data_IF_824825080409
#
_entry.id   IF_824825080409
#
_cell.length_a   1.000
_cell.length_b   1.000
_cell.length_c   1.000
_cell.angle_alpha   90.00
_cell.angle_beta   90.00
_cell.angle_gamma   90.00
#
_symmetry.space_group_name_H-M   'P 1'
#
loop_
_entity.id
_entity.type
_entity.pdbx_description
1 polymer ?
#
# COMPACT_ATOMS: atom_id res chain seq x y z
N UNK A 1 -13.96 12.36 20.43
CA UNK A 1 -12.60 12.72 19.25
C UNK A 1 -11.47 12.40 19.64
N UNK A 2 -10.44 11.72 19.70
CA UNK A 2 -9.28 11.59 20.50
C UNK A 2 -8.44 11.70 18.56
N UNK A 3 -7.92 13.33 18.18
CA UNK A 3 -7.01 13.08 17.95
C UNK A 3 -6.31 13.07 18.36
N UNK A 4 -5.16 11.99 17.46
CA UNK A 4 -3.82 11.58 17.75
C UNK A 4 -3.18 11.88 16.20
N UNK A 5 -2.22 13.52 16.56
CA UNK A 5 -1.98 13.98 15.55
C UNK A 5 -0.20 13.25 15.68
N UNK A 6 0.40 12.29 14.90
CA UNK A 6 1.49 12.10 15.31
C UNK A 6 2.89 13.42 14.26
N UNK A 7 3.72 13.43 15.73
CA UNK A 7 4.32 14.82 15.04
C UNK A 7 5.63 14.12 13.91
N UNK A 8 5.72 15.46 12.89
CA UNK A 8 6.51 15.21 11.96
C UNK A 8 7.48 15.06 12.63
N UNK A 9 8.95 14.19 12.34
CA UNK A 9 9.78 14.01 12.65
C UNK A 9 11.03 15.53 11.99
N UNK A 10 11.29 15.79 13.27
CA UNK A 10 12.62 16.70 12.60
C UNK A 10 13.27 17.18 11.83
N UNK A 11 13.60 15.72 11.74
CA UNK A 11 14.44 15.55 9.79
C UNK A 11 13.80 15.32 8.55
N UNK A 12 12.39 15.20 9.00
CA UNK A 12 11.81 14.61 7.54
C UNK A 12 11.63 13.38 7.45
N UNK A 13 10.68 12.67 6.68
CA UNK A 13 10.69 11.29 6.60
C UNK A 13 12.13 11.15 5.88
N UNK A 14 12.58 9.25 6.15
CA UNK A 14 13.45 9.02 5.10
C UNK A 14 12.84 8.77 3.71
N UNK A 15 14.24 8.54 2.86
CA UNK A 15 14.23 8.41 1.64
C UNK A 15 14.85 7.09 0.88
N UNK A 16 14.24 6.25 0.63
CA UNK A 16 14.45 5.13 0.41
C UNK A 16 14.66 4.89 -1.01
N UNK A 17 15.59 4.25 -1.60
CA UNK A 17 15.51 3.71 -3.43
C UNK A 17 15.19 2.08 -2.74
N UNK A 18 13.64 1.82 -3.21
CA UNK A 18 13.60 0.70 -3.59
C UNK A 18 13.05 0.14 -5.09
N UNK A 19 13.18 -1.05 -5.52
CA UNK A 19 12.69 -2.29 -7.06
C UNK A 19 11.49 -1.44 -7.46
N UNK A 20 10.97 -1.02 -8.30
CA UNK A 20 9.63 -1.85 -8.59
C UNK A 20 8.92 -2.51 -8.94
N UNK A 21 10.06 -3.93 -8.92
CA UNK A 21 9.99 -5.33 -9.33
C UNK A 21 10.79 -5.76 -8.07
N UNK A 22 10.33 -6.76 -7.64
CA UNK A 22 11.06 -6.82 -6.09
C UNK A 22 10.95 -9.02 -6.84
N UNK A 23 12.00 -10.05 -6.43
CA UNK A 23 11.76 -11.36 -6.36
C UNK A 23 12.06 -11.59 -4.86
N UNK A 24 10.59 -12.39 -4.84
CA UNK A 24 10.40 -12.65 -3.43
C UNK A 24 11.03 -14.09 -3.15
N UNK A 25 12.35 -14.31 -2.57
CA UNK A 25 13.22 -15.25 -2.24
C UNK A 25 12.84 -16.60 -2.28
N UNK A 26 11.45 -16.97 -1.44
CA UNK A 26 11.27 -18.08 -0.93
C UNK A 26 10.41 -19.11 -1.93
N UNK A 27 9.62 -17.90 -2.82
CA UNK A 27 8.46 -18.79 -4.26
C UNK A 27 9.31 -18.55 -5.62
N UNK A 28 10.50 -17.56 -5.70
CA UNK A 28 10.99 -17.00 -7.05
C UNK A 28 9.82 -16.36 -7.61
N UNK A 29 8.82 -15.19 -7.23
CA UNK A 29 7.81 -14.76 -7.66
C UNK A 29 8.09 -13.47 -7.66
N UNK A 30 7.65 -12.86 -8.90
CA UNK A 30 7.72 -11.45 -8.90
C UNK A 30 6.82 -10.76 -8.57
N UNK A 31 7.29 -9.65 -7.28
CA UNK A 31 6.10 -8.89 -7.13
C UNK A 31 6.38 -7.09 -7.79
N UNK A 32 5.12 -6.49 -7.60
CA UNK A 32 4.90 -5.44 -8.27
C UNK A 32 5.07 -4.53 -6.69
N UNK A 33 6.46 -4.24 -6.29
CA UNK A 33 6.83 -3.27 -5.41
C UNK A 33 6.55 -1.73 -5.12
N UNK A 34 4.97 -1.41 -5.37
CA UNK A 34 4.82 -0.02 -5.99
C UNK A 34 4.07 0.53 -4.36
N UNK A 35 3.51 1.99 -4.01
CA UNK A 35 2.80 2.37 -3.82
C UNK A 35 2.59 3.57 -3.57
N UNK A 36 1.13 4.22 -4.10
CA UNK A 36 1.29 5.48 -4.04
C UNK A 36 1.18 6.61 -3.28
N UNK A 37 1.36 6.38 -1.97
CA UNK A 37 1.41 6.97 -0.80
C UNK A 37 2.58 7.42 -0.32
N UNK A 38 3.49 6.37 -0.76
CA UNK A 38 5.00 6.10 -0.24
C UNK A 38 5.99 6.40 -1.59
N UNK A 39 5.93 6.33 -2.71
CA UNK A 39 6.63 5.80 -4.22
C UNK A 39 6.46 7.77 -4.46
N UNK A 40 7.81 7.93 -4.80
CA UNK A 40 8.00 9.38 -5.41
C UNK A 40 8.28 9.59 -6.89
N UNK A 41 9.04 8.88 -7.55
CA UNK A 41 9.15 8.79 -8.79
C UNK A 41 10.14 7.70 -8.91
N UNK A 42 9.64 6.86 -10.26
CA UNK A 42 11.00 6.20 -10.46
C UNK A 42 12.24 6.76 -11.14
N UNK A 43 13.31 5.96 -10.29
CA UNK A 43 14.65 6.65 -10.82
C UNK A 43 15.44 6.56 -12.01
N UNK A 44 15.75 7.64 -12.37
CA UNK A 44 16.59 7.67 -14.04
C UNK A 44 15.60 7.82 -15.05
N UNK A 45 13.92 8.30 -14.93
CA UNK A 45 13.16 9.02 -15.63
C UNK A 45 13.09 10.36 -15.23
N UNK A 46 12.80 11.30 -16.26
CA UNK A 46 12.19 12.57 -15.99
C UNK A 46 10.35 12.65 -15.12
N UNK A 47 10.29 13.21 -14.49
CA UNK A 47 9.15 13.44 -13.51
C UNK A 47 8.08 12.64 -14.29
N UNK A 48 7.51 13.50 -15.19
CA UNK A 48 6.35 13.31 -16.08
C UNK A 48 6.48 11.63 -17.17
N UNK A 49 7.86 11.39 -17.22
CA UNK A 49 8.18 10.22 -17.96
C UNK A 49 8.04 8.86 -16.91
N UNK A 50 8.21 9.05 -15.65
CA UNK A 50 7.59 8.33 -14.64
C UNK A 50 6.37 8.39 -14.15
N UNK A 51 5.51 9.41 -14.01
CA UNK A 51 4.37 9.34 -13.59
C UNK A 51 3.24 8.60 -14.41
N UNK A 52 3.22 8.48 -15.90
CA UNK A 52 2.97 7.68 -16.64
C UNK A 52 2.41 6.52 -16.71
N UNK A 53 4.01 5.56 -16.48
CA UNK A 53 3.81 3.68 -16.00
C UNK A 53 3.00 3.65 -14.56
N UNK A 54 3.60 4.78 -13.45
CA UNK A 54 2.88 4.91 -12.23
C UNK A 54 1.60 5.05 -11.86
N UNK A 55 0.80 5.69 -12.84
CA UNK A 55 -0.55 6.04 -12.71
C UNK A 55 -1.01 4.74 -13.21
N UNK A 56 -0.68 4.55 -14.11
CA UNK A 56 -1.78 3.07 -15.14
C UNK A 56 -1.70 2.14 -14.26
N UNK A 57 -0.59 2.20 -13.42
CA UNK A 57 -0.32 0.97 -12.43
C UNK A 57 -1.21 0.79 -11.77
N UNK A 58 -1.34 2.20 -10.81
CA UNK A 58 -2.23 2.25 -9.65
C UNK A 58 -3.26 2.49 -9.66
N UNK A 59 -3.62 2.85 -11.21
CA UNK A 59 -5.23 3.11 -12.06
C UNK A 59 -5.53 1.20 -11.47
N UNK A 60 -5.01 0.58 -11.96
CA UNK A 60 -4.88 -0.82 -12.33
C UNK A 60 -5.58 -1.48 -10.91
N UNK A 61 -4.38 -1.27 -10.30
CA UNK A 61 -4.62 -1.79 -8.57
C UNK A 61 -5.68 -1.56 -8.22
N UNK A 62 -6.04 -0.36 -8.23
CA UNK A 62 -7.43 0.22 -7.81
C UNK A 62 -8.62 -0.14 -8.36
N UNK A 63 -8.51 -0.33 -9.59
CA UNK A 63 -9.97 -0.95 -10.37
C UNK A 63 -10.05 -2.16 -10.85
N UNK A 64 -8.80 -2.93 -9.96
CA UNK A 64 -9.13 -4.48 -10.15
C UNK A 64 -10.14 -5.17 -8.78
N UNK A 65 -10.68 -5.22 -8.68
CA UNK A 65 -11.85 -6.01 -7.14
C UNK A 65 -10.91 -7.33 -7.46
N UNK A 66 -10.75 -8.16 -8.21
CA UNK A 66 -9.66 -9.52 -8.07
C UNK A 66 -8.21 -9.21 -7.35
N UNK A 67 -7.67 -8.26 -6.78
CA UNK A 67 -6.47 -7.95 -6.63
C UNK A 67 -6.63 -7.52 -5.33
N UNK A 68 -8.20 -7.56 -4.62
CA UNK A 68 -8.07 -6.69 -3.59
C UNK A 68 -9.43 -8.54 -2.21
N UNK A 69 -8.82 -8.26 -1.29
CA UNK A 69 -9.60 -8.82 -0.15
C UNK A 69 -9.75 -7.54 0.75
N UNK A 70 -11.28 -7.81 1.22
CA UNK A 70 -11.79 -6.43 2.47
C UNK A 70 -12.27 -7.69 3.64
N UNK A 71 -11.19 -7.50 4.37
CA UNK A 71 -11.60 -8.00 5.69
C UNK A 71 -12.60 -7.31 6.38
N UNK A 72 -13.59 -7.91 7.24
CA UNK A 72 -14.31 -7.64 8.10
C UNK A 72 -14.49 -7.88 9.70
N UNK A 73 -13.89 -6.92 10.05
CA UNK A 73 -13.41 -6.99 11.52
C UNK A 73 -14.60 -7.49 12.37
N UNK A 74 -14.12 -8.72 13.53
CA UNK A 74 -15.03 -9.21 14.18
C UNK A 74 -14.11 -9.01 15.51
N UNK A 75 -15.31 -8.54 16.73
CA UNK A 75 -14.44 -8.93 18.07
C UNK A 75 -13.21 -10.45 18.18
N UNK A 76 -12.29 -9.67 18.65
CA UNK A 76 -10.95 -10.64 18.52
C UNK A 76 -10.74 -11.61 17.43
N UNK A 77 -10.94 -10.75 16.64
CA UNK A 77 -10.15 -11.22 14.88
C UNK A 77 -8.96 -10.80 14.75
N UNK A 78 -8.31 -11.29 14.06
CA UNK A 78 -6.31 -11.35 13.70
C UNK A 78 -6.39 -11.63 12.23
N UNK A 79 -5.52 -10.51 12.03
CA UNK A 79 -5.08 -10.74 10.32
C UNK A 79 -3.50 -10.56 10.25
N UNK A 80 -3.14 -11.50 9.72
CA UNK A 80 -1.48 -11.23 9.21
C UNK A 80 -1.38 -11.66 7.77
N UNK A 81 -0.54 -10.44 7.37
CA UNK A 81 0.11 -10.35 5.85
C UNK A 81 1.39 -10.29 5.89
N UNK A 82 2.20 -10.75 4.68
CA UNK A 82 3.41 -10.29 4.07
C UNK A 82 3.73 -9.48 3.64
N UNK A 83 4.10 -8.37 4.72
CA UNK A 83 4.35 -6.63 3.99
C UNK A 83 4.69 -6.50 2.60
N UNK A 84 5.68 -7.71 1.97
CA UNK A 84 6.85 -7.22 1.13
C UNK A 84 5.40 -7.45 0.07
N UNK A 85 4.43 -8.26 -0.24
CA UNK A 85 3.49 -8.90 -1.25
C UNK A 85 2.27 -7.73 -1.17
N UNK A 86 1.55 -7.37 -0.25
CA UNK A 86 0.95 -6.70 -0.06
C UNK A 86 0.65 -5.28 0.00
N UNK A 87 -0.37 -4.31 -0.13
CA UNK A 87 -0.60 -3.23 -0.33
C UNK A 87 -1.91 -3.25 1.10
N UNK A 88 -1.54 -2.27 2.06
CA UNK A 88 -3.08 -2.10 3.09
C UNK A 88 -3.71 -1.09 2.33
N UNK A 89 -5.43 -0.66 2.95
CA UNK A 89 -5.73 0.80 2.70
C UNK A 89 -6.84 0.77 4.01
N UNK A 90 -6.22 1.61 4.88
CA UNK A 90 -7.38 1.24 6.18
C UNK A 90 -8.78 2.48 5.63
N UNK A 91 -9.88 1.72 5.74
CA UNK A 91 -10.94 2.24 5.40
C UNK A 91 -11.74 2.36 6.55
N UNK A 92 -12.03 3.45 6.24
CA UNK A 92 -12.83 4.37 7.75
C UNK A 92 -14.41 4.44 7.27
N UNK A 93 -14.82 2.73 7.62
CA UNK A 93 -16.46 2.85 7.53
C UNK A 93 -16.32 2.55 8.76
N UNK A 94 -17.62 2.36 9.35
CA UNK A 94 -18.58 2.22 10.59
C UNK A 94 -19.30 1.46 10.86
N UNK A 95 -19.81 0.75 9.62
CA UNK A 95 -21.24 -0.44 9.21
C UNK A 95 -20.83 -2.07 9.60
N UNK A 96 -20.25 -2.11 10.61
CA UNK A 96 -20.32 -3.88 10.58
C UNK A 96 -20.11 -4.35 12.09
N UNK A 97 -21.07 -4.03 12.87
CA UNK A 97 -21.53 -4.09 14.14
C UNK A 97 -22.96 -4.23 14.63
N UNK A 98 -23.44 -4.89 13.63
CA UNK A 98 -25.00 -5.43 14.30
C UNK A 98 -24.85 -6.32 15.08
N UNK A 99 -24.14 -6.68 16.30
CA UNK A 99 -25.07 -8.04 16.92
C UNK A 99 -26.47 -8.42 16.60
N UNK A 100 -26.98 -9.76 16.36
CA UNK A 100 -27.68 -11.11 16.43
C UNK A 100 -27.95 -11.18 17.98
#
# INVERSE_FOLDING_TARGET
>A
MLAATSPRPSGGYPREKHSVVVTYPEARLRLLYVNRGFMSHIKGLRRQESDVPLDMVFRHIAETPRLTCRAVWQPNALAFWNHCCIQQHAVWETSAYTPR
#
